data_IF_813512736766
#
_entry.id   IF_813512736766
#
_cell.length_a   1.000
_cell.length_b   1.000
_cell.length_c   1.000
_cell.angle_alpha   90.00
_cell.angle_beta   90.00
_cell.angle_gamma   90.00
#
_symmetry.space_group_name_H-M   'P 1'
#
loop_
_entity.id
_entity.type
_entity.pdbx_description
1 polymer ?
#
# COMPACT_ATOMS: atom_id res chain seq x y z
N UNK A 1 -4.10 -9.35 13.05
CA UNK A 1 -4.12 -9.30 11.54
C UNK A 1 -5.25 -10.42 10.62
N UNK A 2 -4.39 -11.19 10.54
CA UNK A 2 -5.18 -12.31 9.57
C UNK A 2 -6.97 -12.62 9.99
N UNK A 3 -7.39 -12.44 11.13
CA UNK A 3 -8.29 -12.76 11.62
C UNK A 3 -9.38 -11.54 11.21
N UNK A 4 -8.87 -10.60 11.30
CA UNK A 4 -9.28 -9.09 10.65
C UNK A 4 -9.51 -8.97 9.16
N UNK A 5 -9.02 -9.63 8.56
CA UNK A 5 -8.37 -10.03 7.13
C UNK A 5 -10.00 -10.73 6.93
N UNK A 6 -9.63 -11.69 7.13
CA UNK A 6 -10.92 -13.16 7.43
C UNK A 6 -12.26 -12.32 7.29
N UNK A 7 -12.83 -11.65 8.42
CA UNK A 7 -13.42 -10.99 8.87
C UNK A 7 -14.33 -10.10 7.92
N UNK A 8 -13.31 -9.36 6.79
CA UNK A 8 -13.84 -8.64 6.26
C UNK A 8 -14.87 -9.29 4.87
N UNK A 9 -14.30 -10.32 4.71
CA UNK A 9 -15.49 -11.56 4.07
C UNK A 9 -16.85 -11.46 4.46
N UNK A 10 -16.99 -11.52 5.85
CA UNK A 10 -18.14 -11.46 6.19
C UNK A 10 -18.97 -10.39 6.26
N UNK A 11 -18.50 -9.16 6.22
CA UNK A 11 -19.23 -7.83 6.16
C UNK A 11 -20.64 -7.85 4.25
N UNK A 12 -21.11 -7.77 4.70
CA UNK A 12 -22.18 -8.54 3.17
C UNK A 12 -21.77 -6.89 2.37
N UNK A 13 -21.64 -6.89 1.10
CA UNK A 13 -22.24 -6.63 -0.21
C UNK A 13 -23.31 -6.11 -0.21
N UNK A 14 -23.51 -4.45 0.05
CA UNK A 14 -24.58 -3.36 -0.18
C UNK A 14 -24.53 -3.03 -1.51
N UNK A 15 -25.56 -2.54 -1.92
CA UNK A 15 -26.06 -2.17 -3.52
C UNK A 15 -25.14 -1.13 -4.10
N UNK A 16 -24.29 -0.56 -4.29
CA UNK A 16 -23.54 0.30 -4.61
C UNK A 16 -24.91 1.28 -5.69
N UNK A 17 -25.78 1.26 -6.12
CA UNK A 17 -26.65 1.88 -6.53
C UNK A 17 -26.87 3.00 -5.23
N UNK A 18 -26.98 2.98 -3.88
CA UNK A 18 -28.05 3.31 -3.18
C UNK A 18 -27.33 4.73 -2.42
N UNK A 19 -25.77 4.71 -3.01
CA UNK A 19 -24.92 6.27 -3.14
C UNK A 19 -24.18 5.73 -1.54
N UNK A 20 -23.35 6.74 -1.25
CA UNK A 20 -22.17 6.56 -0.33
C UNK A 20 -22.02 6.78 0.78
N UNK A 21 -23.44 7.44 1.05
CA UNK A 21 -23.84 7.19 2.94
C UNK A 21 -24.63 5.80 3.08
N UNK A 22 -25.69 5.19 1.91
CA UNK A 22 -25.83 3.98 2.75
C UNK A 22 -25.09 2.84 2.11
N UNK A 23 -23.76 2.54 2.30
CA UNK A 23 -22.92 1.55 1.78
C UNK A 23 -21.86 1.72 3.18
N UNK A 24 -22.47 1.18 4.14
CA UNK A 24 -21.36 1.34 5.61
C UNK A 24 -20.16 -0.15 5.24
N UNK A 25 -20.56 -1.16 4.53
CA UNK A 25 -20.10 -2.30 3.80
C UNK A 25 -19.10 -1.81 3.27
N UNK A 26 -18.95 -0.87 2.85
CA UNK A 26 -17.24 -0.67 1.95
C UNK A 26 -16.25 0.19 2.86
N UNK A 27 -16.84 0.69 3.79
CA UNK A 27 -16.65 1.85 4.33
C UNK A 27 -15.38 1.23 5.67
N UNK A 28 -16.18 0.48 6.12
CA UNK A 28 -15.34 -1.14 6.80
C UNK A 28 -14.46 -1.52 6.16
N UNK A 29 -14.91 -2.66 5.36
CA UNK A 29 -13.61 -2.90 4.28
C UNK A 29 -12.85 -1.69 4.16
N UNK A 30 -12.95 -0.61 3.40
CA UNK A 30 -11.59 0.38 3.23
C UNK A 30 -10.86 0.64 4.67
N UNK A 31 -12.10 0.30 5.80
CA UNK A 31 -10.98 0.96 7.04
C UNK A 31 -10.43 -0.23 7.74
N UNK A 32 -10.87 -1.38 7.83
CA UNK A 32 -9.93 -2.70 7.51
C UNK A 32 -8.66 -2.59 7.07
N UNK A 33 -8.65 -2.64 6.01
CA UNK A 33 -7.47 -2.26 4.86
C UNK A 33 -6.72 -1.56 5.25
N UNK A 34 -6.97 -0.27 5.08
CA UNK A 34 -5.61 0.55 5.50
C UNK A 34 -5.16 0.42 7.77
N UNK A 35 -6.23 0.27 7.74
CA UNK A 35 -5.55 -0.19 9.64
C UNK A 35 -4.72 -1.23 9.47
N UNK A 36 -4.91 -2.03 8.56
CA UNK A 36 -3.89 -3.19 8.79
C UNK A 36 -2.68 -3.03 7.62
N UNK A 37 -2.79 -1.97 6.51
CA UNK A 37 -1.81 -1.74 5.81
C UNK A 37 -0.73 -0.86 6.35
N UNK A 38 -1.27 0.17 7.13
CA UNK A 38 -0.42 1.17 7.45
C UNK A 38 1.13 0.33 8.57
N UNK A 39 0.64 0.04 9.38
CA UNK A 39 1.77 -1.03 10.28
C UNK A 39 2.42 -2.23 9.56
N UNK A 40 1.68 -2.37 8.38
CA UNK A 40 2.41 -3.75 7.36
C UNK A 40 3.58 -2.64 6.59
N UNK A 41 2.90 -1.69 6.25
CA UNK A 41 4.23 -0.34 5.70
C UNK A 41 5.19 0.04 6.21
N UNK A 42 4.50 0.82 7.24
CA UNK A 42 5.58 1.18 8.45
C UNK A 42 7.25 -0.01 8.84
N UNK A 43 6.31 -1.03 9.18
CA UNK A 43 7.34 -2.02 9.23
C UNK A 43 8.36 -2.86 8.33
N UNK A 44 7.59 -2.80 7.56
CA UNK A 44 8.75 -3.02 6.32
C UNK A 44 9.52 -1.83 5.70
N UNK A 45 9.49 -0.42 6.38
CA UNK A 45 10.76 0.65 6.11
C UNK A 45 11.01 0.54 7.07
N UNK A 46 10.50 0.30 8.26
CA UNK A 46 12.23 -0.27 9.41
C UNK A 46 13.04 -1.28 9.18
N UNK A 47 12.42 -2.07 8.08
CA UNK A 47 13.55 -3.00 7.88
C UNK A 47 14.40 -3.23 6.95
N UNK A 48 13.80 -1.83 5.98
CA UNK A 48 14.83 -1.23 5.33
C UNK A 48 15.85 0.25 5.61
N UNK A 49 14.89 0.70 6.84
CA UNK A 49 16.16 1.89 7.26
C UNK A 49 16.50 1.30 8.61
N UNK A 50 17.68 0.87 9.06
CA UNK A 50 18.67 0.64 9.46
C UNK A 50 18.51 1.25 10.87
N UNK A 51 18.41 1.45 12.42
CA UNK A 51 18.26 2.30 13.07
C UNK A 51 16.98 3.17 13.47
N UNK A 52 15.63 2.48 12.72
CA UNK A 52 14.47 3.31 13.30
C UNK A 52 13.54 2.44 13.88
N UNK A 53 13.67 1.76 15.11
CA UNK A 53 12.61 1.49 16.12
C UNK A 53 11.50 2.19 16.69
N UNK A 54 10.17 2.23 15.66
CA UNK A 54 8.76 2.68 16.32
C UNK A 54 8.44 1.96 17.10
N UNK A 55 7.86 2.45 18.56
CA UNK A 55 7.17 1.32 19.16
C UNK A 55 5.96 0.99 18.50
N UNK A 56 5.44 -0.46 18.85
CA UNK A 56 4.25 -1.40 18.56
C UNK A 56 2.92 -0.17 18.87
N UNK A 57 2.63 0.45 19.87
CA UNK A 57 1.51 1.00 20.37
C UNK A 57 1.56 2.54 19.38
N UNK A 58 2.73 3.22 19.18
CA UNK A 58 2.85 4.11 18.05
C UNK A 58 2.31 3.77 16.89
N UNK A 59 2.57 2.79 16.24
CA UNK A 59 2.00 1.68 15.20
C UNK A 59 0.72 1.91 15.35
N UNK A 60 0.02 1.39 16.16
CA UNK A 60 -1.25 1.08 16.06
C UNK A 60 -2.11 2.39 16.30
N UNK A 61 -1.48 3.28 16.98
CA UNK A 61 -1.98 4.91 17.27
C UNK A 61 -2.10 5.50 15.66
N UNK A 62 -1.24 5.42 15.16
CA UNK A 62 -0.75 5.71 13.67
C UNK A 62 -1.90 5.24 12.94
N UNK A 63 -2.07 3.50 13.05
CA UNK A 63 -2.65 3.21 11.95
C UNK A 63 -4.40 3.13 12.30
N UNK A 64 -5.04 3.45 13.60
CA UNK A 64 -6.30 3.93 13.92
C UNK A 64 -6.66 5.36 13.46
N UNK A 65 -5.74 6.05 13.84
CA UNK A 65 -5.86 7.81 13.37
C UNK A 65 -5.91 8.16 11.52
N UNK A 66 -4.88 7.21 11.28
CA UNK A 66 -5.26 7.23 9.46
C UNK A 66 -6.32 6.69 8.57
N UNK A 67 -6.44 5.31 9.51
CA UNK A 67 -7.48 4.86 8.86
C UNK A 67 -8.99 5.62 9.00
N UNK A 68 -9.16 5.95 10.55
CA UNK A 68 -10.82 6.89 10.28
C UNK A 68 -10.05 8.52 9.89
N UNK A 69 -9.15 8.89 9.53
CA UNK A 69 -9.00 9.87 8.91
C UNK A 69 -9.04 10.17 7.38
N UNK A 70 -8.86 8.59 6.58
CA UNK A 70 -9.31 8.26 5.31
C UNK A 70 -10.34 8.05 5.12
N UNK A 71 -10.97 7.30 5.68
CA UNK A 71 -12.30 6.87 5.73
C UNK A 71 -12.98 8.19 5.40
N UNK A 72 -12.92 9.21 6.38
CA UNK A 72 -13.47 10.27 6.58
C UNK A 72 -13.68 11.34 5.24
N UNK A 73 -11.85 10.99 4.97
CA UNK A 73 -11.38 12.14 3.36
C UNK A 73 -12.41 11.68 2.26
N UNK A 74 -12.10 10.65 2.46
CA UNK A 74 -12.77 9.93 1.12
C UNK A 74 -14.32 9.60 1.31
N UNK A 75 -14.80 9.65 2.22
CA UNK A 75 -16.49 10.17 2.03
C UNK A 75 -16.65 11.82 1.56
N UNK A 76 -15.86 12.57 2.54
CA UNK A 76 -16.08 13.84 1.90
C UNK A 76 -15.84 13.45 0.39
N UNK A 77 -14.88 13.20 -0.41
CA UNK A 77 -14.59 13.67 -1.34
C UNK A 77 -15.89 12.40 -2.64
N UNK A 78 -16.81 11.12 -1.87
CA UNK A 78 -17.26 10.81 -2.57
C UNK A 78 -18.55 11.33 -2.58
N UNK A 79 -18.96 12.35 -1.32
CA UNK A 79 -20.01 13.12 -1.55
C UNK A 79 -20.45 14.44 -2.75
N UNK A 80 -19.00 14.86 -3.23
CA UNK A 80 -19.15 15.40 -4.71
C UNK A 80 -18.77 14.53 -6.11
N UNK A 81 -18.36 13.35 -5.99
CA UNK A 81 -18.43 12.33 -6.90
C UNK A 81 -19.86 11.21 -7.09
N UNK A 82 -20.05 11.40 -8.38
CA UNK A 82 -21.13 9.85 -8.28
C UNK A 82 -20.32 8.80 -7.57
N UNK A 83 -21.23 7.97 -7.03
CA UNK A 83 -20.99 6.67 -6.97
C UNK A 83 -21.53 5.74 -7.51
N UNK A 84 -20.82 4.32 -7.79
CA UNK A 84 -19.47 3.91 -7.01
C UNK A 84 -18.45 4.79 -8.23
N UNK A 85 -17.51 4.94 -7.20
CA UNK A 85 -16.23 5.69 -7.97
C UNK A 85 -15.87 4.67 -8.88
N UNK A 86 -15.43 5.05 -10.25
CA UNK A 86 -14.61 4.39 -10.86
C UNK A 86 -13.16 3.82 -10.63
N UNK A 87 -12.39 3.29 -10.19
CA UNK A 87 -10.80 2.97 -9.39
C UNK A 87 -10.55 3.54 -8.40
N UNK A 88 -11.51 3.66 -7.55
CA UNK A 88 -11.86 4.07 -6.23
C UNK A 88 -10.12 3.98 -5.44
N UNK A 89 -9.33 3.19 -5.26
CA UNK A 89 -8.37 3.07 -4.64
C UNK A 89 -7.09 4.22 -5.27
N UNK A 90 -7.42 4.47 -6.82
CA UNK A 90 -6.54 5.08 -7.67
C UNK A 90 -6.83 6.43 -7.38
N UNK A 91 -8.33 6.72 -7.65
CA UNK A 91 -8.48 7.71 -7.10
C UNK A 91 -8.37 8.77 -5.34
N UNK A 92 -8.52 7.89 -4.75
CA UNK A 92 -8.27 8.09 -3.10
C UNK A 92 -6.64 8.09 -3.03
N UNK A 93 -5.81 7.47 -4.14
CA UNK A 93 -4.26 7.39 -3.77
C UNK A 93 -3.57 9.39 -3.06
N UNK A 94 -4.36 9.92 -3.61
CA UNK A 94 -3.67 11.18 -3.17
C UNK A 94 -4.38 12.17 -1.59
N UNK A 95 -5.39 11.88 -1.46
CA UNK A 95 -5.78 11.54 -0.20
C UNK A 95 -5.33 11.15 0.99
N UNK A 96 -5.37 9.54 0.67
CA UNK A 96 -4.37 8.63 1.41
C UNK A 96 -3.03 8.86 1.70
N UNK A 97 -1.96 9.40 0.75
CA UNK A 97 -0.61 10.06 0.96
C UNK A 97 -0.65 11.30 1.73
N UNK A 98 -1.42 12.22 1.45
CA UNK A 98 -1.98 13.53 2.61
C UNK A 98 -2.33 13.39 3.89
N UNK A 99 -2.92 12.34 3.90
CA UNK A 99 -3.95 11.79 5.46
C UNK A 99 -2.26 11.15 6.01
N UNK A 100 -1.67 10.51 4.99
CA UNK A 100 -0.52 9.33 6.22
C UNK A 100 0.30 10.70 6.46
N UNK A 101 1.35 11.20 5.57
CA UNK A 101 2.11 12.18 5.88
C UNK A 101 1.97 13.38 6.99
N UNK A 102 0.35 13.48 7.22
CA UNK A 102 0.42 14.26 8.28
C UNK A 102 0.18 13.61 9.33
N UNK A 103 -0.28 12.49 9.75
CA UNK A 103 -1.08 11.74 10.52
C UNK A 103 0.57 10.75 11.10
N UNK A 104 1.79 10.56 9.91
CA UNK A 104 3.09 10.35 10.39
C UNK A 104 3.73 11.02 11.07
N UNK A 105 4.09 12.62 10.07
CA UNK A 105 4.45 13.95 11.37
C UNK A 105 3.99 14.29 12.69
N UNK A 106 2.81 13.75 13.18
CA UNK A 106 2.26 14.60 14.10
C UNK A 106 2.38 13.18 15.37
N UNK A 107 2.52 12.09 14.79
CA UNK A 107 2.53 11.20 16.22
C UNK A 107 4.21 10.47 16.21
N UNK A 108 5.15 10.22 14.68
CA UNK A 108 6.29 9.84 14.89
C UNK A 108 7.26 11.13 15.12
N UNK A 109 6.96 12.21 15.12
CA UNK A 109 7.55 13.15 15.11
C UNK A 109 8.58 13.71 14.08
N UNK A 110 8.81 15.17 13.97
CA UNK A 110 10.07 15.19 13.07
C UNK A 110 11.33 15.23 12.98
N UNK A 111 11.54 14.20 14.08
CA UNK A 111 13.08 14.10 14.81
C UNK A 111 13.64 12.43 13.47
N UNK A 112 12.65 11.42 13.88
CA UNK A 112 12.85 10.54 12.87
C UNK A 112 12.64 10.74 11.74
N UNK A 113 11.68 11.75 10.78
CA UNK A 113 11.54 12.17 9.77
C UNK A 113 12.93 12.81 9.45
N UNK A 114 13.66 13.54 9.96
CA UNK A 114 15.06 13.94 9.49
C UNK A 114 16.02 12.52 9.80
N UNK A 115 15.91 11.79 10.22
CA UNK A 115 16.75 10.55 10.34
C UNK A 115 16.60 9.98 9.30
N UNK A 116 15.27 9.62 8.53
CA UNK A 116 15.24 8.98 7.44
C UNK A 116 15.57 9.64 6.59
N UNK A 117 15.06 10.70 6.71
CA UNK A 117 15.70 11.73 5.91
C UNK A 117 17.25 11.62 5.01
N UNK A 118 18.22 11.78 6.27
CA UNK A 118 19.62 11.29 6.41
C UNK A 118 19.65 10.05 5.57
N UNK A 119 18.95 9.04 5.55
CA UNK A 119 19.10 8.05 4.89
C UNK A 119 18.57 7.87 3.35
N UNK A 120 18.35 8.78 2.89
CA UNK A 120 17.88 9.69 1.53
C UNK A 120 18.01 7.96 0.51
N UNK A 121 19.17 7.44 0.56
CA UNK A 121 19.16 6.43 -0.40
C UNK A 121 18.35 5.17 0.14
N UNK A 122 18.40 4.84 1.33
CA UNK A 122 17.38 3.48 1.21
C UNK A 122 15.70 4.16 1.64
N UNK A 123 15.59 5.63 1.76
CA UNK A 123 14.30 5.88 1.47
C UNK A 123 13.42 5.54 0.14
N UNK A 124 14.45 5.83 -0.92
CA UNK A 124 14.10 5.86 -2.06
C UNK A 124 14.51 4.17 -3.08
N UNK A 125 14.56 3.63 -2.32
CA UNK A 125 14.85 1.95 -2.46
C UNK A 125 13.55 1.55 -2.02
N UNK A 126 13.01 1.86 -0.75
CA UNK A 126 11.70 2.21 -0.32
C UNK A 126 10.76 2.46 -1.21
N UNK A 127 10.70 3.89 -1.63
CA UNK A 127 9.73 4.40 -2.54
C UNK A 127 9.98 3.67 -3.76
N UNK A 128 10.80 2.75 -4.23
CA UNK A 128 10.93 1.88 -5.72
C UNK A 128 10.06 0.80 -5.41
N UNK A 129 10.52 0.40 -3.94
CA UNK A 129 9.76 -1.29 -3.72
C UNK A 129 7.79 -0.86 -3.36
N UNK A 130 7.71 0.05 -2.86
CA UNK A 130 6.40 0.80 -2.54
C UNK A 130 5.33 1.14 -3.96
N UNK A 131 6.37 1.67 -4.78
CA UNK A 131 5.76 2.02 -6.26
C UNK A 131 5.24 0.60 -6.79
N UNK A 132 6.57 -0.38 -6.68
CA UNK A 132 6.42 -1.54 -6.99
C UNK A 132 4.93 -2.59 -7.06
N UNK A 133 4.85 -2.17 -5.44
CA UNK A 133 3.29 -2.69 -4.91
C UNK A 133 2.39 -2.25 -5.30
N UNK A 134 2.15 -0.49 -5.95
CA UNK A 134 1.03 -0.20 -6.42
C UNK A 134 1.11 0.24 -7.60
N UNK A 135 1.85 -0.29 -8.00
CA UNK A 135 2.20 -0.13 -9.94
C UNK A 135 0.76 -1.47 -10.40
N UNK A 136 0.04 -1.78 -9.68
CA UNK A 136 -0.82 -2.96 -10.28
C UNK A 136 -2.31 -2.11 -9.35
N UNK A 137 -2.19 -1.84 -8.95
CA UNK A 137 -3.56 -0.39 -8.86
C UNK A 137 -3.79 0.61 -10.42
N UNK A 138 -2.44 0.74 -10.65
CA UNK A 138 -2.50 1.43 -12.03
C UNK A 138 -2.57 0.25 -13.25
N UNK A 139 -1.97 -0.37 -13.02
CA UNK A 139 -2.13 -1.66 -14.26
C UNK A 139 -3.63 -2.02 -14.71
N UNK A 140 -4.35 -2.14 -13.90
CA UNK A 140 -5.59 -2.36 -13.95
C UNK A 140 -6.54 -1.41 -14.42
N UNK A 141 -6.82 -0.27 -14.54
CA UNK A 141 -7.47 0.49 -14.92
C UNK A 141 -6.89 0.80 -16.47
N UNK A 142 -5.76 0.99 -16.80
CA UNK A 142 -4.59 0.83 -17.81
C UNK A 142 -5.42 -0.14 -18.66
N UNK A 143 -5.71 -1.03 -17.96
CA UNK A 143 -5.91 -2.66 -18.45
C UNK A 143 -7.18 -2.80 -19.31
N UNK A 144 -7.83 -1.94 -18.25
CA UNK A 144 -9.38 -2.20 -18.77
C UNK A 144 -9.87 -1.03 -19.58
N UNK A 145 -9.12 0.53 -19.74
CA UNK A 145 -9.28 1.42 -21.03
C UNK A 145 -8.80 0.86 -21.99
N UNK A 146 -8.05 -0.11 -21.91
CA UNK A 146 -7.27 -1.05 -23.43
C UNK A 146 -8.49 -1.88 -23.81
N UNK A 147 -8.39 -2.75 -22.97
CA UNK A 147 -9.97 -3.67 -22.92
C UNK A 147 -10.49 -3.17 -24.19
N UNK A 148 -12.00 -2.12 -23.11
CA UNK A 148 -12.61 -1.36 -23.84
C UNK A 148 -12.34 -0.70 -25.22
N UNK A 149 -11.43 -0.36 -25.49
CA UNK A 149 -10.65 0.64 -26.95
C UNK A 149 -10.23 -0.49 -27.84
N UNK A 150 -9.77 -1.61 -27.25
CA UNK A 150 -9.80 -3.19 -28.09
C UNK A 150 -11.03 -3.75 -28.64
N UNK A 151 -12.01 -3.54 -28.13
CA UNK A 151 -13.36 -4.65 -28.08
C UNK A 151 -13.55 -4.39 -29.71
N UNK A 152 -13.69 -5.63 -29.89
CA UNK A 152 -13.85 -6.26 -31.69
C UNK A 152 -12.74 -6.23 -32.61
N UNK A 153 -11.47 -6.19 -32.02
CA UNK A 153 -10.30 -6.51 -32.67
C UNK A 153 -9.56 -7.52 -32.97
N UNK A 154 -9.10 -8.29 -32.99
CA UNK A 154 -7.79 -9.60 -32.98
C UNK A 154 -6.87 -9.02 -32.01
N UNK A 155 -6.62 -8.03 -31.09
CA UNK A 155 -5.84 -7.16 -30.35
C UNK A 155 -6.10 -8.03 -28.75
N UNK A 156 -7.46 -9.04 -28.41
CA UNK A 156 -8.18 -8.95 -27.63
C UNK A 156 -7.15 -9.97 -26.76
N UNK A 157 -6.41 -11.08 -27.69
CA UNK A 157 -5.69 -11.81 -27.14
C UNK A 157 -4.17 -11.37 -26.48
N UNK A 158 -3.68 -10.32 -26.87
CA UNK A 158 -2.71 -9.51 -26.60
C UNK A 158 -2.60 -8.51 -25.28
N UNK A 159 -4.27 -8.19 -24.78
CA UNK A 159 -4.73 -7.74 -23.57
C UNK A 159 -4.11 -8.25 -22.30
N UNK A 160 -5.09 -9.76 -22.98
CA UNK A 160 -5.11 -10.76 -22.18
C UNK A 160 -3.75 -11.39 -21.52
N UNK A 161 -2.51 -11.02 -22.65
CA UNK A 161 -1.41 -12.15 -22.35
C UNK A 161 -0.42 -10.26 -21.52
N UNK A 162 -1.11 -9.03 -21.57
CA UNK A 162 -0.31 -8.36 -20.78
C UNK A 162 -0.42 -8.74 -19.23
N UNK A 163 -1.11 -9.11 -18.88
CA UNK A 163 -1.39 -9.23 -17.30
C UNK A 163 -0.43 -10.30 -16.53
N UNK A 164 -0.53 -11.86 -17.70
CA UNK A 164 0.81 -12.57 -17.19
C UNK A 164 2.62 -11.76 -16.78
N UNK A 165 2.46 -11.21 -18.16
CA UNK A 165 3.25 -10.18 -18.77
C UNK A 165 4.09 -9.17 -17.32
N UNK A 166 3.05 -8.01 -16.97
CA UNK A 166 3.34 -7.42 -15.88
C UNK A 166 3.36 -7.83 -14.36
N UNK A 167 2.94 -8.78 -14.33
CA UNK A 167 3.29 -10.34 -13.26
C UNK A 167 4.62 -10.27 -13.65
N UNK A 168 5.24 -10.79 -14.43
CA UNK A 168 6.42 -11.63 -14.67
C UNK A 168 7.44 -10.20 -14.39
N UNK A 169 7.12 -9.28 -14.89
CA UNK A 169 8.35 -8.10 -14.97
C UNK A 169 7.85 -7.38 -13.52
N UNK A 170 6.96 -7.41 -12.81
CA UNK A 170 7.14 -7.24 -11.65
C UNK A 170 7.75 -8.54 -10.66
N UNK A 171 7.52 -9.18 -10.64
CA UNK A 171 8.48 -10.55 -9.93
C UNK A 171 10.09 -10.67 -10.44
N UNK A 172 10.33 -10.32 -11.48
CA UNK A 172 11.36 -9.89 -11.94
C UNK A 172 12.33 -8.89 -11.33
N UNK A 173 11.72 -7.79 -11.70
CA UNK A 173 11.91 -6.71 -10.39
C UNK A 173 12.04 -6.79 -8.90
N UNK A 174 11.19 -7.43 -8.97
CA UNK A 174 11.49 -7.70 -7.14
C UNK A 174 12.88 -8.69 -6.67
N UNK A 175 12.85 -9.55 -7.58
CA UNK A 175 14.00 -10.57 -7.54
C UNK A 175 15.33 -9.61 -7.58
N UNK A 176 15.46 -9.12 -8.53
CA UNK A 176 16.73 -8.03 -9.03
C UNK A 176 17.00 -7.10 -7.83
N UNK A 177 15.45 -6.21 -7.11
CA UNK A 177 15.97 -5.53 -5.82
C UNK A 177 16.56 -6.30 -4.80
N UNK A 178 15.45 -7.61 -4.27
CA UNK A 178 16.12 -8.32 -3.25
C UNK A 178 17.54 -9.08 -3.44
N UNK A 179 18.44 -9.17 -4.63
CA UNK A 179 19.69 -9.74 -4.76
C UNK A 179 20.58 -8.67 -4.90
N UNK A 180 20.35 -7.46 -5.24
CA UNK A 180 20.88 -6.27 -4.51
C UNK A 180 21.03 -5.63 -3.46
N UNK A 181 21.07 -6.79 -2.45
CA UNK A 181 21.13 -6.41 -0.91
C UNK A 181 23.07 -6.64 -0.88
N UNK A 182 23.56 -5.23 -1.13
CA UNK A 182 25.23 -5.44 -0.04
C UNK A 182 25.24 -6.74 0.67
N UNK A 183 25.55 -8.00 0.23
CA UNK A 183 26.18 -8.62 1.94
C UNK A 183 27.18 -7.79 2.82
N UNK A 184 26.28 -7.26 3.91
CA UNK A 184 27.55 -6.95 4.66
C UNK A 184 28.08 -8.22 5.29
N UNK A 185 29.37 -8.04 5.40
CA UNK A 185 30.12 -9.17 5.67
C UNK A 185 30.23 -10.25 6.39
N UNK A 186 31.05 -11.24 6.24
CA UNK A 186 31.02 -12.77 6.18
C UNK A 186 30.97 -12.78 8.50
N UNK A 187 29.94 -13.88 8.57
CA UNK A 187 29.87 -14.21 10.01
C UNK A 187 31.46 -15.14 9.72
N UNK A 188 32.80 -14.95 9.80
CA UNK A 188 33.85 -15.94 10.24
C UNK A 188 34.45 -14.96 11.79
N UNK A 189 33.15 -15.65 12.21
CA UNK A 189 33.46 -15.11 14.14
C UNK A 189 32.49 -15.80 14.73
N UNK A 190 32.69 -17.43 14.86
CA UNK A 190 31.53 -18.49 14.95
C UNK A 190 32.43 -19.32 16.08
N UNK A 191 33.58 -19.06 16.18
CA UNK A 191 34.95 -20.05 16.46
C UNK A 191 35.68 -20.01 17.99
N UNK A 192 34.88 -19.22 18.90
CA UNK A 192 35.67 -18.57 20.36
C UNK A 192 34.51 -18.65 21.38
N UNK A 193 33.62 -19.08 21.28
CA UNK A 193 32.36 -19.14 22.41
C UNK A 193 32.05 -20.42 22.40
N UNK A 194 32.62 -21.27 22.59
CA UNK A 194 32.29 -22.70 23.43
C UNK A 194 33.96 -23.15 24.21
N UNK A 195 33.79 -22.58 25.58
CA UNK A 195 34.60 -23.52 26.44
C UNK A 195 33.79 -22.26 27.74
#
# INVERSE_FOLDING_TARGET
MVTLVLGQELVPLQDPSDGWSSNYGFWVRTSILVFVGIPTLTVQATYFIDGVKVPAMRLVLLSFVSSVSVVAGSMAVCAHLPFPVPFFLLAMFPVLSVVLLIAFRVIIGTRIIHQIMAHRGQLTRYLHFVNAKCLLIFIYPAYEALFHAAHGTHFQLFVILLLPWTCSIRSTWLHVCSVRRPSSPSPSSWSSIFL
#
